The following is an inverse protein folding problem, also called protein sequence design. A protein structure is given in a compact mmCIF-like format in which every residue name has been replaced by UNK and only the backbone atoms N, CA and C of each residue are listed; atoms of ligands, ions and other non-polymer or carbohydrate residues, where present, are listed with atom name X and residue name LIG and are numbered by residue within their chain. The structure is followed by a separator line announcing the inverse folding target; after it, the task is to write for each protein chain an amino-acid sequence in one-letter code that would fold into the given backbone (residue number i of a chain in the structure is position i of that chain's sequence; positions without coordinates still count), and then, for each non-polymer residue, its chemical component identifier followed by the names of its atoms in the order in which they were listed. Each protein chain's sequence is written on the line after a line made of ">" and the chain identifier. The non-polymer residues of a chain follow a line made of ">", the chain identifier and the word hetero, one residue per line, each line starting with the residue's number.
data_IF_373459005106
#
_entry.id   IF_373459005106
#
_cell.length_a   1.000
_cell.length_b   1.000
_cell.length_c   1.000
_cell.angle_alpha   90.00
_cell.angle_beta   90.00
_cell.angle_gamma   90.00
#
_symmetry.space_group_name_H-M   'P 1'
#
loop_
_entity.id
_entity.type
_entity.pdbx_description
1 polymer ?
#
# COMPACT_ATOMS: atom_id res chain seq x y z
N UNK A 1 82.75 -38.62 41.35
CA UNK A 1 82.52 -37.90 40.29
C UNK A 1 80.73 -37.00 40.38
N UNK A 2 80.40 -36.02 40.32
CA UNK A 2 79.50 -34.90 39.62
C UNK A 2 78.13 -35.18 40.45
N UNK A 3 77.62 -34.26 40.85
CA UNK A 3 77.48 -32.82 41.10
C UNK A 3 75.62 -32.51 40.31
N UNK A 4 75.12 -32.01 40.95
CA UNK A 4 73.90 -30.54 40.18
C UNK A 4 72.36 -31.31 40.30
N UNK A 5 71.54 -30.86 40.14
CA UNK A 5 70.80 -29.65 40.25
C UNK A 5 68.98 -29.80 40.88
N UNK A 6 68.46 -29.36 42.26
CA UNK A 6 67.61 -28.04 42.19
C UNK A 6 66.34 -28.01 41.29
N UNK A 7 65.54 -28.07 42.75
CA UNK A 7 64.21 -26.89 42.97
C UNK A 7 62.78 -26.86 41.68
N UNK A 8 61.68 -27.15 42.18
CA UNK A 8 60.68 -26.31 42.68
C UNK A 8 59.77 -25.39 41.75
N UNK A 9 58.71 -25.67 41.57
CA UNK A 9 57.57 -24.70 41.18
C UNK A 9 56.24 -24.94 41.68
N UNK A 10 55.49 -24.52 42.77
CA UNK A 10 54.20 -24.69 42.76
C UNK A 10 53.37 -23.43 43.20
N UNK A 11 53.79 -22.48 42.83
CA UNK A 11 52.71 -21.16 43.01
C UNK A 11 51.80 -20.38 41.99
N UNK A 12 50.83 -20.60 41.24
CA UNK A 12 50.38 -19.82 40.49
C UNK A 12 49.83 -18.44 41.23
N UNK A 13 50.84 -17.29 40.37
CA UNK A 13 50.31 -16.00 41.00
C UNK A 13 49.07 -15.56 40.76
N UNK A 14 48.45 -14.97 41.79
CA UNK A 14 47.05 -14.26 42.10
C UNK A 14 46.66 -12.81 40.65
N UNK A 15 47.70 -12.72 40.66
CA UNK A 15 48.37 -11.63 39.47
C UNK A 15 47.42 -12.32 38.08
N UNK A 16 47.41 -13.47 37.82
CA UNK A 16 46.62 -14.19 36.50
C UNK A 16 45.49 -13.65 36.65
N UNK A 17 44.71 -14.04 37.71
CA UNK A 17 43.11 -14.22 37.42
C UNK A 17 42.46 -12.35 37.64
N UNK A 18 43.53 -11.47 38.04
CA UNK A 18 43.35 -10.15 38.00
C UNK A 18 43.47 -9.76 36.40
N UNK A 19 44.19 -9.63 36.26
CA UNK A 19 44.76 -9.94 34.29
C UNK A 19 43.47 -10.38 33.51
N UNK A 20 42.85 -11.27 33.95
CA UNK A 20 41.69 -11.44 32.80
C UNK A 20 40.41 -11.01 33.38
N UNK A 21 39.81 -10.58 34.64
CA UNK A 21 38.97 -9.86 35.13
C UNK A 21 38.87 -8.46 34.34
N UNK A 22 40.25 -7.84 34.42
CA UNK A 22 40.70 -6.48 33.99
C UNK A 22 40.42 -6.27 32.29
N UNK A 23 40.76 -7.42 31.94
CA UNK A 23 40.50 -7.53 29.93
C UNK A 23 39.16 -7.83 29.84
N UNK A 24 38.19 -8.61 30.38
CA UNK A 24 37.23 -9.11 30.36
C UNK A 24 35.85 -7.89 30.66
N UNK A 25 36.33 -6.99 32.11
CA UNK A 25 35.52 -5.44 31.91
C UNK A 25 35.79 -5.04 30.88
N UNK A 26 37.03 -4.40 30.50
CA UNK A 26 37.78 -3.74 29.08
C UNK A 26 37.07 -3.56 28.08
N UNK A 27 36.41 -5.58 27.38
CA UNK A 27 36.26 -5.99 26.46
C UNK A 27 34.32 -5.77 26.37
N UNK A 28 33.60 -5.81 27.42
CA UNK A 28 32.49 -5.41 28.29
C UNK A 28 32.06 -4.21 27.63
N UNK A 29 33.30 -3.09 27.94
CA UNK A 29 33.12 -1.87 28.19
C UNK A 29 33.03 -1.24 26.65
N UNK A 30 34.27 -1.59 25.62
CA UNK A 30 34.49 -1.90 24.40
C UNK A 30 33.74 -2.40 23.13
N UNK A 31 32.39 -3.67 23.89
CA UNK A 31 31.56 -3.66 23.49
C UNK A 31 30.25 -2.93 23.60
N UNK A 32 29.66 -3.42 24.64
CA UNK A 32 28.90 -1.80 25.15
C UNK A 32 29.19 -0.32 24.24
N UNK A 33 30.52 -0.17 24.16
CA UNK A 33 30.88 1.43 23.70
C UNK A 33 30.50 1.28 22.25
N UNK A 34 30.84 0.17 22.26
CA UNK A 34 30.74 -0.09 20.37
C UNK A 34 29.20 -0.21 19.95
N UNK A 35 28.25 -1.07 20.99
CA UNK A 35 26.79 -1.31 20.84
C UNK A 35 26.35 0.69 21.31
N UNK A 36 26.77 1.44 22.17
CA UNK A 36 26.27 2.28 22.13
C UNK A 36 26.58 3.50 20.68
N UNK A 37 28.05 3.47 20.38
CA UNK A 37 28.07 3.96 18.94
C UNK A 37 27.78 3.67 18.08
N UNK A 38 27.20 2.40 17.38
CA UNK A 38 26.48 1.81 16.69
C UNK A 38 24.79 1.90 16.62
N UNK A 39 24.70 2.14 17.98
CA UNK A 39 23.25 2.68 18.04
C UNK A 39 23.25 4.33 17.57
N UNK A 40 24.40 5.06 18.10
CA UNK A 40 23.90 6.40 17.76
C UNK A 40 24.96 6.48 15.80
N UNK A 41 25.26 5.97 15.83
CA UNK A 41 25.83 6.14 14.28
C UNK A 41 24.74 5.38 13.12
N UNK A 42 23.71 4.89 13.60
CA UNK A 42 23.08 4.80 12.20
C UNK A 42 21.52 5.62 12.35
N UNK A 43 21.93 6.67 12.84
CA UNK A 43 20.16 7.24 12.86
C UNK A 43 20.66 9.16 12.28
N UNK A 44 20.95 8.56 11.10
CA UNK A 44 20.88 9.45 9.95
C UNK A 44 18.83 9.48 9.83
N UNK A 45 18.32 9.95 10.32
CA UNK A 45 16.99 10.08 10.35
C UNK A 45 16.74 9.61 8.90
N UNK A 46 15.92 8.42 7.99
CA UNK A 46 15.73 8.16 6.51
C UNK A 46 14.73 8.76 6.42
N UNK A 47 13.85 9.83 6.98
CA UNK A 47 13.08 10.80 6.60
C UNK A 47 13.45 12.41 6.10
N UNK A 48 15.41 12.36 6.46
CA UNK A 48 15.71 13.26 6.17
C UNK A 48 17.04 12.99 4.74
N UNK A 49 16.86 11.28 4.16
CA UNK A 49 18.08 10.78 2.91
C UNK A 49 17.50 11.94 1.89
N UNK A 50 18.91 11.77 1.79
CA UNK A 50 18.70 12.96 0.33
C UNK A 50 18.85 11.76 -1.13
N UNK A 51 17.73 12.05 -1.97
CA UNK A 51 17.63 11.64 -2.96
C UNK A 51 17.67 12.50 -4.70
N UNK A 52 17.62 12.07 -5.19
CA UNK A 52 17.90 12.64 -6.68
C UNK A 52 16.48 13.35 -6.62
N UNK A 53 16.73 14.93 -7.41
CA UNK A 53 15.72 15.37 -7.71
C UNK A 53 14.67 14.88 -8.68
N UNK A 54 13.50 14.81 -8.25
CA UNK A 54 12.22 14.40 -9.24
C UNK A 54 12.55 14.66 -10.50
N UNK A 55 11.80 13.45 -11.88
CA UNK A 55 12.82 13.56 -13.00
C UNK A 55 11.22 13.34 -13.85
N UNK A 56 10.25 14.34 -14.26
CA UNK A 56 8.95 14.27 -14.57
C UNK A 56 9.39 13.91 -16.24
N UNK A 57 10.21 14.29 -16.43
CA UNK A 57 10.71 14.16 -18.68
C UNK A 57 11.20 12.79 -18.86
N UNK A 58 12.12 12.12 -17.79
CA UNK A 58 12.19 11.01 -18.01
C UNK A 58 11.99 9.54 -18.92
N UNK A 59 12.73 9.01 -19.73
CA UNK A 59 12.83 8.76 -21.31
C UNK A 59 12.23 6.94 -21.19
N UNK A 60 11.89 6.57 -19.76
CA UNK A 60 11.81 5.18 -19.65
C UNK A 60 11.64 4.99 -18.12
N UNK A 61 10.33 4.27 -18.27
CA UNK A 61 9.69 3.90 -16.64
C UNK A 61 9.66 2.14 -16.72
N UNK A 62 10.23 1.55 -15.52
CA UNK A 62 10.11 0.07 -15.71
C UNK A 62 9.30 -0.03 -14.47
N UNK A 63 8.15 -0.89 -15.06
CA UNK A 63 7.13 -1.50 -14.14
C UNK A 63 7.75 -2.69 -12.83
N UNK A 64 7.62 -1.77 -11.74
CA UNK A 64 7.98 -2.98 -10.58
C UNK A 64 6.84 -3.08 -9.37
N UNK A 65 6.76 -4.14 -9.09
CA UNK A 65 4.99 -4.55 -8.32
C UNK A 65 5.58 -4.62 -6.86
N UNK A 66 5.03 -3.87 -5.97
CA UNK A 66 5.26 -3.94 -4.60
C UNK A 66 5.44 -5.64 -3.72
N UNK A 67 4.52 -6.27 -4.46
CA UNK A 67 5.02 -7.66 -4.30
C UNK A 67 6.15 -8.51 -4.23
N UNK A 68 6.34 -7.74 -4.99
CA UNK A 68 7.97 -8.64 -5.55
C UNK A 68 9.18 -8.19 -5.10
N UNK A 69 9.13 -6.82 -4.46
CA UNK A 69 10.03 -6.27 -3.25
C UNK A 69 9.72 -6.61 -1.90
N UNK A 70 8.89 -6.49 -1.21
CA UNK A 70 8.39 -6.62 -0.17
C UNK A 70 8.79 -8.07 0.54
N UNK A 71 9.41 -8.20 1.66
CA UNK A 71 9.59 -9.47 2.07
C UNK A 71 8.04 -10.09 2.33
N UNK A 72 8.04 -11.78 2.59
CA UNK A 72 6.61 -12.21 2.53
C UNK A 72 6.13 -12.17 3.95
N UNK A 73 4.90 -11.99 3.99
CA UNK A 73 4.17 -11.72 5.06
C UNK A 73 4.22 -12.95 6.22
N UNK A 74 4.10 -12.81 7.53
CA UNK A 74 3.95 -13.69 8.29
C UNK A 74 2.63 -14.39 8.25
N UNK A 75 2.28 -15.10 8.42
CA UNK A 75 0.82 -15.60 8.39
C UNK A 75 0.37 -15.44 10.08
N UNK A 76 0.78 -15.45 11.02
CA UNK A 76 0.70 -14.81 11.71
C UNK A 76 0.42 -13.69 12.34
N UNK A 77 1.21 -12.84 11.75
CA UNK A 77 0.88 -11.34 11.84
C UNK A 77 -0.12 -11.58 10.59
N UNK A 78 -0.31 -11.84 9.81
CA UNK A 78 -1.59 -11.28 8.55
C UNK A 78 -2.68 -11.36 9.48
N UNK A 79 -2.82 -12.70 10.59
CA UNK A 79 -3.97 -13.09 10.94
C UNK A 79 -4.26 -11.81 11.92
N UNK A 80 -3.50 -11.53 12.73
CA UNK A 80 -3.42 -10.33 13.71
C UNK A 80 -3.51 -9.18 12.77
N UNK A 81 -3.69 -8.56 11.61
CA UNK A 81 -3.67 -7.76 10.67
C UNK A 81 -5.24 -7.73 10.61
N UNK A 82 -5.75 -8.69 10.03
CA UNK A 82 -7.32 -9.39 9.67
C UNK A 82 -8.40 -8.99 10.85
N UNK A 83 -7.44 -9.60 12.11
CA UNK A 83 -8.60 -9.45 13.18
C UNK A 83 -8.67 -7.86 13.44
N UNK A 84 -7.72 -6.98 13.48
CA UNK A 84 -7.75 -5.52 13.48
C UNK A 84 -8.22 -4.89 12.61
N UNK A 85 -7.94 -5.35 11.33
CA UNK A 85 -8.75 -4.60 9.71
C UNK A 85 -10.85 -5.05 10.64
N UNK A 86 -10.94 -6.06 10.93
CA UNK A 86 -12.59 -6.41 11.31
C UNK A 86 -12.85 -5.76 12.59
N UNK A 87 -11.76 -5.87 13.40
CA UNK A 87 -12.45 -4.54 14.47
C UNK A 87 -12.78 -3.02 14.20
N UNK A 88 -12.01 -2.70 13.13
CA UNK A 88 -12.01 -1.07 12.53
C UNK A 88 -12.90 -1.01 11.10
N UNK A 89 -13.85 -2.37 10.91
CA UNK A 89 -13.97 -2.32 9.50
C UNK A 89 -15.45 -1.30 9.41
N UNK A 90 -15.43 -0.73 7.95
CA UNK A 90 -16.30 0.13 7.74
C UNK A 90 -18.19 0.25 8.23
N UNK A 91 -18.01 -1.48 7.88
CA UNK A 91 -19.60 -1.72 8.22
C UNK A 91 -19.64 -2.03 9.46
N UNK A 92 -19.24 -1.28 10.60
CA UNK A 92 -19.32 -0.37 11.50
C UNK A 92 -19.16 0.65 11.92
N UNK A 93 -20.57 1.18 12.70
CA UNK A 93 -20.79 2.11 13.22
C UNK A 93 -19.54 2.84 13.61
N UNK A 94 -19.25 4.20 13.86
CA UNK A 94 -17.77 4.43 14.67
C UNK A 94 -17.64 3.78 16.05
N UNK A 95 -18.35 4.35 16.97
CA UNK A 95 -18.73 4.20 18.39
C UNK A 95 -18.18 2.76 18.49
N UNK A 96 -18.56 1.42 17.78
CA UNK A 96 -18.54 0.03 17.64
C UNK A 96 -16.89 -0.03 17.18
N UNK A 97 -16.10 0.63 16.53
CA UNK A 97 -14.60 0.22 15.63
C UNK A 97 -13.90 -0.09 17.39
N UNK A 98 -13.13 -1.02 17.84
CA UNK A 98 -12.07 -0.77 18.40
C UNK A 98 -11.12 -0.56 17.91
N UNK A 99 -10.63 0.59 17.91
CA UNK A 99 -9.59 0.92 17.08
C UNK A 99 -8.27 1.03 18.43
N UNK A 100 -8.57 0.71 19.72
CA UNK A 100 -7.13 0.21 21.19
C UNK A 100 -6.92 -1.31 20.81
N UNK A 101 -7.89 -1.82 20.85
CA UNK A 101 -7.62 -3.49 20.47
C UNK A 101 -6.71 -3.65 18.64
N UNK A 102 -7.03 -3.26 17.70
CA UNK A 102 -6.42 -3.28 16.49
C UNK A 102 -5.05 -2.66 16.46
N UNK A 103 -4.89 -1.27 17.26
CA UNK A 103 -3.75 -1.09 18.10
C UNK A 103 -2.41 -1.51 18.13
N UNK A 104 -3.16 -2.89 18.96
CA UNK A 104 -2.20 -3.88 19.93
C UNK A 104 -1.76 -5.18 19.18
N UNK A 105 -3.01 -5.04 17.83
CA UNK A 105 -2.91 -6.41 17.23
C UNK A 105 -1.80 -6.42 15.88
N UNK A 106 -2.20 -4.66 15.06
CA UNK A 106 -1.43 -4.32 14.47
C UNK A 106 0.09 -3.81 14.81
N UNK A 107 0.37 -3.53 16.27
CA UNK A 107 1.84 -3.73 16.83
C UNK A 107 2.33 -4.90 16.71
N UNK A 108 1.90 -6.01 17.14
CA UNK A 108 2.02 -7.32 17.10
C UNK A 108 2.60 -7.65 16.15
N UNK A 109 1.92 -7.46 15.05
CA UNK A 109 1.84 -7.66 13.44
C UNK A 109 3.43 -7.08 12.65
N UNK A 110 3.11 -6.00 13.45
CA UNK A 110 4.67 -4.73 12.68
C UNK A 110 5.67 -5.22 13.21
N UNK A 111 5.77 -5.69 14.71
CA UNK A 111 6.97 -6.65 15.15
C UNK A 111 7.46 -7.67 14.38
N UNK A 112 6.72 -8.20 13.48
CA UNK A 112 6.86 -9.66 12.91
C UNK A 112 7.21 -8.82 10.95
N UNK A 113 7.12 -7.13 11.04
CA UNK A 113 7.40 -7.06 9.80
C UNK A 113 6.11 -7.03 8.88
N UNK A 114 5.10 -7.01 9.27
CA UNK A 114 3.65 -6.65 8.82
C UNK A 114 3.61 -5.19 8.36
N UNK A 115 3.92 -4.84 7.11
CA UNK A 115 4.09 -3.57 6.65
C UNK A 115 2.78 -2.66 6.32
N UNK A 116 1.71 -3.76 6.30
CA UNK A 116 0.17 -2.88 6.22
C UNK A 116 -0.47 -2.92 7.60
N UNK A 117 -0.25 -3.75 8.28
CA UNK A 117 -0.36 -3.05 9.57
C UNK A 117 0.56 -2.07 10.64
N UNK A 118 1.81 -2.01 9.97
CA UNK A 118 2.66 -0.81 10.49
C UNK A 118 2.30 0.43 9.97
N UNK A 119 1.96 0.40 9.04
CA UNK A 119 1.46 1.42 7.63
C UNK A 119 -0.06 1.79 8.76
N UNK A 120 -0.88 0.98 9.21
CA UNK A 120 -2.14 1.36 9.54
C UNK A 120 -2.08 2.25 10.81
N UNK A 121 -0.88 1.26 11.74
CA UNK A 121 -0.52 1.65 13.18
C UNK A 121 0.21 3.40 13.10
N UNK A 122 1.06 3.38 12.22
CA UNK A 122 1.61 4.68 11.59
C UNK A 122 0.32 5.95 11.36
N UNK A 123 -0.98 5.22 10.79
CA UNK A 123 -2.05 6.14 10.58
C UNK A 123 -3.04 6.47 11.76
N UNK A 124 -3.23 5.39 12.97
CA UNK A 124 -3.69 5.42 13.65
C UNK A 124 -3.27 6.50 14.90
N UNK A 125 -1.71 6.67 14.98
CA UNK A 125 -0.81 7.50 15.76
C UNK A 125 -0.93 8.92 15.02
N UNK A 126 -0.97 9.50 14.09
CA UNK A 126 -1.24 10.57 13.07
C UNK A 126 -2.83 11.06 13.74
N UNK A 127 -3.56 9.84 13.64
CA UNK A 127 -4.77 10.53 14.03
C UNK A 127 -5.77 10.85 15.63
N UNK A 128 -4.48 9.97 15.88
CA UNK A 128 -5.01 9.44 17.98
C UNK A 128 -6.38 8.92 18.31
N UNK A 129 -6.31 7.41 17.25
CA UNK A 129 -7.57 6.94 17.14
C UNK A 129 -7.03 5.44 17.48
N UNK A 130 -7.15 5.45 19.14
CA UNK A 130 -7.74 3.93 20.11
C UNK A 130 -5.77 4.21 20.16
N UNK A 131 -4.99 5.38 19.90
CA UNK A 131 -3.85 5.10 21.08
C UNK A 131 -3.47 6.83 20.81
N UNK A 132 -2.87 7.68 21.85
CA UNK A 132 -2.38 8.74 22.11
C UNK A 132 -2.06 9.33 20.27
N UNK A 133 -2.23 10.83 20.22
CA UNK A 133 -1.70 11.41 19.11
C UNK A 133 -0.02 11.74 19.18
N UNK A 134 0.12 10.97 18.02
CA UNK A 134 2.13 11.18 18.59
C UNK A 134 2.83 10.86 16.65
N UNK A 135 2.49 12.24 15.90
CA UNK A 135 3.25 12.49 15.04
C UNK A 135 4.66 11.83 14.36
N UNK A 136 5.73 12.05 16.04
CA UNK A 136 7.25 11.39 15.98
C UNK A 136 6.86 9.87 15.92
N UNK A 137 6.20 9.41 16.25
CA UNK A 137 5.73 7.85 16.13
C UNK A 137 5.38 7.19 14.91
N UNK A 138 4.28 8.23 14.31
CA UNK A 138 4.05 7.46 12.44
C UNK A 138 5.11 7.68 11.70
N UNK A 139 6.17 8.81 12.38
CA UNK A 139 7.33 8.95 11.24
C UNK A 139 8.57 7.68 11.68
N UNK A 140 8.45 7.60 12.82
CA UNK A 140 9.26 6.32 13.71
C UNK A 140 9.23 5.15 12.41
N UNK A 141 7.98 5.10 12.54
CA UNK A 141 7.20 3.53 12.14
C UNK A 141 7.42 3.82 10.69
N UNK A 142 7.30 4.31 9.94
CA UNK A 142 7.23 4.72 8.55
C UNK A 142 8.91 4.64 8.30
N UNK A 143 9.76 5.52 8.59
CA UNK A 143 11.52 5.31 8.51
C UNK A 143 11.91 3.95 8.86
N UNK A 144 11.29 2.74 9.78
CA UNK A 144 11.38 1.47 9.93
C UNK A 144 10.76 0.64 9.04
N UNK A 145 9.83 1.19 8.52
CA UNK A 145 9.18 0.37 7.08
C UNK A 145 10.09 0.56 5.82
N UNK A 146 10.99 1.71 5.73
CA UNK A 146 12.02 2.47 4.76
C UNK A 146 12.80 1.14 4.73
N UNK A 147 13.34 1.54 5.96
CA UNK A 147 15.19 0.50 6.44
C UNK A 147 14.50 -0.80 6.01
N UNK A 148 13.62 -1.43 5.88
CA UNK A 148 13.66 -2.98 5.44
C UNK A 148 13.08 -2.75 3.77
N UNK A 149 12.82 -1.49 3.13
CA UNK A 149 12.15 -1.84 1.99
C UNK A 149 11.25 -1.83 1.50
N UNK A 150 10.27 -1.40 2.38
CA UNK A 150 8.81 -1.30 1.81
C UNK A 150 8.23 -0.08 0.52
N UNK A 151 8.00 -0.33 -0.15
CA UNK A 151 7.92 1.14 -1.15
C UNK A 151 6.75 2.02 -0.88
N UNK A 152 5.59 1.33 -0.04
CA UNK A 152 4.27 2.37 0.40
C UNK A 152 4.80 2.89 1.37
N UNK A 153 6.38 2.80 2.08
CA UNK A 153 6.78 3.32 3.55
C UNK A 153 7.44 4.89 2.74
N UNK A 154 8.55 4.45 1.70
CA UNK A 154 9.03 5.75 1.16
C UNK A 154 7.40 6.85 0.49
N UNK A 155 6.32 6.38 -0.31
CA UNK A 155 5.13 7.00 -0.62
C UNK A 155 4.56 7.72 0.39
N UNK A 156 4.61 7.12 1.76
CA UNK A 156 4.14 7.87 2.86
C UNK A 156 5.17 9.03 3.23
N UNK A 157 6.09 8.80 2.97
CA UNK A 157 7.56 9.95 3.60
C UNK A 157 7.06 11.04 2.74
N UNK A 158 7.21 10.77 1.43
CA UNK A 158 6.66 12.21 0.45
C UNK A 158 5.46 12.42 0.81
N UNK A 159 4.40 12.17 1.31
CA UNK A 159 3.09 12.71 1.64
C UNK A 159 3.80 13.61 3.00
N UNK A 160 4.32 12.59 3.95
CA UNK A 160 4.85 13.49 5.15
C UNK A 160 5.39 14.85 5.07
N UNK A 161 6.60 14.88 3.87
CA UNK A 161 7.24 15.93 3.62
C UNK A 161 6.08 17.04 3.11
N UNK A 162 4.85 16.57 1.97
CA UNK A 162 4.05 17.65 1.61
C UNK A 162 3.49 18.40 2.64
N UNK A 163 3.05 17.22 3.71
CA UNK A 163 2.57 18.24 4.49
C UNK A 163 3.10 18.58 5.47
N UNK A 164 4.28 18.64 5.61
CA UNK A 164 5.01 19.18 6.98
C UNK A 164 4.96 18.51 8.40
N UNK A 165 4.41 16.83 8.34
CA UNK A 165 4.28 16.31 9.40
C UNK A 165 5.36 15.90 10.32
N UNK A 166 4.55 15.71 11.25
CA UNK A 166 5.84 15.32 12.68
C UNK A 166 6.56 16.60 12.89
N UNK A 167 6.67 18.04 12.68
CA UNK A 167 7.81 19.35 12.34
C UNK A 167 8.30 19.34 11.41
N UNK A 168 8.10 18.33 10.07
CA UNK A 168 9.34 18.48 9.32
C UNK A 168 8.25 19.97 8.60
N UNK A 169 9.26 20.67 8.11
CA UNK A 169 8.66 21.55 7.27
C UNK A 169 8.18 21.65 5.57
N UNK A 170 7.18 21.46 5.11
CA UNK A 170 6.50 21.46 4.17
C UNK A 170 7.35 21.84 2.66
N UNK A 171 7.56 20.48 2.07
CA UNK A 171 8.42 21.01 1.18
C UNK A 171 8.25 19.56 0.29
N UNK A 172 7.91 20.27 -0.96
CA UNK A 172 7.37 19.67 -2.43
C UNK A 172 8.23 18.83 -3.18
N UNK A 173 9.28 19.56 -3.25
CA UNK A 173 10.45 19.15 -4.08
C UNK A 173 10.87 17.78 -3.36
N UNK A 174 11.34 18.11 -1.73
CA UNK A 174 11.61 16.40 -1.06
C UNK A 174 10.29 15.19 -1.46
N UNK A 175 9.22 15.87 -1.13
CA UNK A 175 7.87 15.48 -1.52
C UNK A 175 8.15 14.14 -2.93
N UNK A 176 8.26 15.01 -3.94
CA UNK A 176 8.41 14.29 -5.43
C UNK A 176 9.41 13.50 -5.32
N UNK A 177 10.55 13.99 -4.59
CA UNK A 177 11.79 12.99 -5.18
C UNK A 177 11.19 11.55 -4.19
N UNK A 178 10.83 11.55 -2.98
CA UNK A 178 10.26 10.54 -2.29
C UNK A 178 9.09 9.76 -3.01
N UNK A 179 8.20 10.63 -3.36
CA UNK A 179 7.23 9.43 -4.61
C UNK A 179 7.64 8.98 -5.45
N UNK A 180 8.86 9.93 -6.30
CA UNK A 180 9.72 8.98 -7.39
C UNK A 180 10.74 7.51 -6.99
N UNK A 181 11.19 8.19 -5.76
CA UNK A 181 11.72 6.63 -6.02
C UNK A 181 10.78 5.35 -4.76
N UNK A 182 9.61 6.07 -4.33
CA UNK A 182 8.63 4.84 -4.44
C UNK A 182 7.60 4.59 -5.37
N UNK A 183 7.62 5.03 -6.90
CA UNK A 183 7.19 4.33 -8.05
C UNK A 183 8.29 3.73 -8.56
N UNK A 184 9.09 4.05 -8.15
CA UNK A 184 10.18 3.31 -8.65
C UNK A 184 10.48 2.11 -8.24
N UNK A 185 10.19 1.38 -6.68
CA UNK A 185 10.60 0.47 -5.95
C UNK A 185 8.87 -0.22 -5.97
N UNK A 186 7.55 0.27 -6.89
CA UNK A 186 7.10 -0.42 -7.14
C UNK A 186 5.72 -0.37 -6.14
N UNK A 187 5.59 0.96 -5.40
CA UNK A 187 4.49 1.62 -4.35
C UNK A 187 3.43 1.91 -5.87
N UNK A 188 2.26 1.20 -5.37
CA UNK A 188 0.89 1.87 -6.94
C UNK A 188 0.45 3.34 -6.28
N UNK A 189 0.37 3.39 -5.28
CA UNK A 189 -0.12 4.80 -4.92
C UNK A 189 0.48 5.97 -5.49
N UNK A 190 2.23 5.97 -5.06
CA UNK A 190 2.95 6.65 -6.16
C UNK A 190 3.28 6.21 -7.63
N UNK A 191 3.08 5.63 -7.86
CA UNK A 191 2.44 5.03 -9.88
C UNK A 191 1.32 6.09 -10.02
N UNK A 192 0.19 5.61 -9.34
CA UNK A 192 -1.15 6.37 -9.45
C UNK A 192 -0.99 7.83 -9.46
N UNK A 193 -0.21 8.28 -8.39
CA UNK A 193 -0.19 9.78 -8.10
C UNK A 193 0.90 10.66 -9.19
N UNK A 194 2.03 10.08 -9.41
CA UNK A 194 2.52 10.94 -10.62
C UNK A 194 2.30 10.14 -11.54
N UNK A 195 1.95 9.08 -12.15
CA UNK A 195 1.15 8.69 -13.30
C UNK A 195 0.03 10.20 -13.59
N UNK A 196 -0.78 10.36 -12.83
CA UNK A 196 -1.91 11.07 -12.77
C UNK A 196 -0.97 12.66 -13.69
N UNK A 197 -0.22 12.92 -12.56
CA UNK A 197 0.40 14.30 -12.72
C UNK A 197 1.46 14.71 -14.25
N UNK A 198 2.01 13.19 -14.63
CA UNK A 198 2.31 13.43 -15.83
C UNK A 198 1.64 13.23 -17.15
N UNK A 199 0.05 13.26 -16.96
CA UNK A 199 -0.81 13.09 -17.93
C UNK A 199 -1.22 14.59 -18.62
N UNK A 200 -0.48 15.78 -18.12
CA UNK A 200 -0.78 16.87 -18.46
C UNK A 200 -0.30 17.28 -20.01
N UNK A 201 -0.48 18.42 -20.50
CA UNK A 201 -0.19 18.47 -21.95
C UNK A 201 1.01 19.44 -22.07
N UNK A 202 1.10 20.28 -20.85
CA UNK A 202 2.32 21.17 -20.49
C UNK A 202 2.76 21.05 -19.43
N UNK A 203 3.93 21.98 -18.92
CA UNK A 203 4.67 21.67 -17.49
C UNK A 203 3.72 22.84 -16.52
N UNK A 204 3.60 22.65 -15.22
CA UNK A 204 3.48 23.62 -14.83
C UNK A 204 3.83 22.76 -12.97
N UNK A 205 5.13 23.27 -12.75
CA UNK A 205 5.84 22.98 -11.87
C UNK A 205 5.48 23.11 -10.52
N UNK A 206 5.02 24.42 -10.35
CA UNK A 206 3.98 25.51 -9.16
C UNK A 206 2.90 24.56 -9.03
N UNK A 207 1.92 23.81 -9.71
CA UNK A 207 0.76 23.29 -9.40
C UNK A 207 1.13 21.88 -9.61
N UNK A 208 1.97 21.13 -9.78
CA UNK A 208 2.29 20.05 -9.95
C UNK A 208 1.72 19.28 -10.77
N UNK A 209 2.07 19.38 -11.86
CA UNK A 209 2.23 18.37 -13.27
C UNK A 209 3.08 19.04 -14.34
N UNK A 210 3.33 17.33 -14.97
CA UNK A 210 4.28 18.10 -15.97
C UNK A 210 3.47 17.07 -17.47
N UNK A 211 3.99 17.55 -18.22
CA UNK A 211 3.73 16.61 -19.99
C UNK A 211 4.76 15.49 -20.27
N UNK A 212 4.09 14.17 -19.61
CA UNK A 212 5.12 13.41 -19.90
C UNK A 212 3.75 12.04 -20.02
N UNK A 213 2.89 12.20 -20.38
CA UNK A 213 1.55 11.16 -20.96
C UNK A 213 2.35 9.60 -21.41
N UNK A 214 3.58 9.14 -21.53
CA UNK A 214 3.61 8.44 -22.43
C UNK A 214 4.08 7.44 -20.95
N UNK A 215 5.18 7.98 -20.04
CA UNK A 215 5.76 7.84 -18.81
C UNK A 215 4.39 7.32 -17.50
N UNK A 216 3.45 8.60 -17.59
CA UNK A 216 2.28 8.35 -16.91
C UNK A 216 1.38 7.43 -17.15
N UNK A 217 1.12 7.16 -18.86
CA UNK A 217 0.12 5.90 -18.79
C UNK A 217 1.09 4.46 -18.11
N UNK A 218 1.90 4.55 -18.55
CA UNK A 218 3.22 3.17 -18.29
C UNK A 218 2.93 3.52 -16.30
N UNK A 219 2.79 4.40 -15.69
CA UNK A 219 3.02 4.10 -14.32
C UNK A 219 1.88 3.20 -13.85
N UNK A 220 0.37 4.27 -14.28
CA UNK A 220 -1.03 4.08 -14.19
C UNK A 220 -1.43 2.39 -14.58
N UNK A 221 -0.68 2.02 -15.71
CA UNK A 221 -0.88 0.50 -15.86
C UNK A 221 -0.38 -0.29 -14.94
N UNK A 222 0.52 -0.32 -14.50
CA UNK A 222 1.73 -0.73 -13.53
C UNK A 222 0.87 -0.65 -12.00
N UNK A 223 0.21 0.50 -12.08
CA UNK A 223 -0.75 0.19 -10.41
C UNK A 223 -1.65 -0.55 -10.58
N UNK A 224 -2.57 -0.28 -11.81
CA UNK A 224 -3.77 -1.10 -11.80
C UNK A 224 -3.95 -2.67 -12.08
N UNK A 225 -2.12 -3.41 -12.56
CA UNK A 225 -1.80 -4.22 -12.30
C UNK A 225 -1.59 -4.75 -10.33
N UNK A 226 -1.77 -3.62 -9.78
CA UNK A 226 -1.66 -4.37 -8.53
C UNK A 226 -2.79 -3.92 -7.77
N UNK A 227 -3.78 -3.56 -8.10
CA UNK A 227 -4.95 -3.68 -8.07
C UNK A 227 -5.69 -2.27 -7.50
N UNK A 228 -4.73 -1.29 -7.58
CA UNK A 228 -5.17 0.19 -7.34
C UNK A 228 -6.55 0.61 -8.49
N UNK A 229 -7.55 0.46 -7.83
CA UNK A 229 -8.68 1.48 -8.67
C UNK A 229 -8.72 2.41 -8.68
N UNK A 230 -7.55 3.61 -8.27
CA UNK A 230 -7.98 4.91 -8.93
C UNK A 230 -7.32 5.10 -10.13
N UNK A 231 -5.99 4.09 -10.27
CA UNK A 231 -5.31 4.14 -11.69
C UNK A 231 -6.14 3.53 -12.87
N UNK A 232 -7.15 2.71 -12.36
CA UNK A 232 -8.19 2.40 -13.56
C UNK A 232 -9.07 3.41 -13.87
N UNK A 233 -9.45 4.50 -12.98
CA UNK A 233 -10.04 5.69 -13.12
C UNK A 233 -9.69 6.74 -13.80
N UNK A 234 -8.05 6.88 -13.20
CA UNK A 234 -7.40 7.65 -14.08
C UNK A 234 -7.55 7.51 -15.47
N UNK A 235 -7.08 6.04 -15.87
CA UNK A 235 -7.20 5.43 -17.20
C UNK A 235 -7.93 5.35 -18.11
N UNK A 236 -9.40 5.74 -17.46
CA UNK A 236 -10.82 5.41 -18.04
C UNK A 236 -10.80 6.96 -18.32
N UNK A 237 -10.30 8.59 -17.86
CA UNK A 237 -10.63 9.44 -17.88
C UNK A 237 -9.57 10.05 -18.88
N UNK A 238 -8.58 9.53 -19.23
CA UNK A 238 -7.68 9.33 -20.47
C UNK A 238 -7.68 8.70 -21.60
N UNK A 239 -8.62 7.84 -21.81
CA UNK A 239 -8.91 7.32 -22.96
C UNK A 239 -10.60 7.93 -23.32
N UNK A 240 -11.21 8.15 -22.68
CA UNK A 240 -12.48 8.72 -22.88
C UNK A 240 -12.18 10.39 -23.77
N UNK A 241 -11.07 10.88 -22.96
CA UNK A 241 -10.84 12.10 -24.22
C UNK A 241 -10.09 11.85 -25.76
N UNK A 242 -9.90 10.78 -25.89
CA UNK A 242 -9.50 10.45 -27.43
C UNK A 242 -10.85 10.09 -28.35
N UNK A 243 -11.75 9.76 -28.02
CA UNK A 243 -12.99 10.53 -28.62
C UNK A 243 -13.32 9.46 -29.85
N UNK A 244 -12.33 8.36 -29.61
CA UNK A 244 -12.77 7.12 -30.80
C UNK A 244 -13.56 6.05 -30.39
N UNK A 245 -14.50 5.34 -31.08
CA UNK A 245 -15.12 4.27 -30.56
C UNK A 245 -14.00 3.18 -29.79
N UNK A 246 -12.55 2.95 -30.13
CA UNK A 246 -11.45 1.46 -29.47
C UNK A 246 -11.53 2.45 -28.22
N UNK A 247 -11.40 3.34 -28.05
CA UNK A 247 -10.94 4.25 -26.78
C UNK A 247 -12.56 4.66 -25.95
N UNK A 248 -13.34 4.28 -26.44
CA UNK A 248 -14.56 4.37 -25.70
C UNK A 248 -14.48 2.69 -24.70
N UNK A 249 -14.15 1.79 -25.75
CA UNK A 249 -14.57 0.66 -25.07
C UNK A 249 -13.36 0.38 -23.83
N UNK A 250 -12.44 1.19 -24.21
CA UNK A 250 -11.07 0.98 -23.83
C UNK A 250 -11.45 1.50 -22.40
N UNK A 251 -12.19 3.01 -22.26
CA UNK A 251 -12.58 3.83 -20.86
C UNK A 251 -13.34 2.80 -20.27
N UNK A 252 -14.53 2.11 -20.86
CA UNK A 252 -15.40 1.66 -20.00
C UNK A 252 -14.52 0.26 -19.59
N UNK A 253 -13.99 -0.29 -20.28
CA UNK A 253 -13.27 -1.17 -19.49
C UNK A 253 -12.37 -0.74 -18.52
N UNK A 254 -11.68 -0.12 -18.22
CA UNK A 254 -10.90 0.50 -16.98
C UNK A 254 -11.97 1.05 -15.97
N UNK A 255 -13.18 1.68 -16.48
CA UNK A 255 -14.04 1.80 -15.28
C UNK A 255 -14.42 0.82 -14.11
N UNK A 256 -14.83 -0.26 -15.42
CA UNK A 256 -15.17 -1.53 -14.71
C UNK A 256 -14.48 -2.25 -13.50
N UNK A 257 -13.32 -2.02 -14.18
CA UNK A 257 -11.72 -2.52 -13.47
C UNK A 257 -12.10 -1.68 -12.50
N UNK A 258 -11.98 -0.61 -12.33
CA UNK A 258 -12.11 0.68 -11.42
C UNK A 258 -13.38 0.05 -10.65
N UNK A 259 -14.78 -0.25 -10.48
CA UNK A 259 -15.45 -1.13 -9.47
C UNK A 259 -15.16 -1.93 -9.14
N UNK A 260 -14.94 -3.19 -10.08
CA UNK A 260 -14.20 -4.29 -9.37
C UNK A 260 -13.42 -3.68 -8.09
N UNK A 261 -12.15 -3.01 -8.54
CA UNK A 261 -11.62 -2.80 -7.52
C UNK A 261 -12.11 -2.06 -6.36
N UNK A 262 -13.18 -1.49 -6.15
CA UNK A 262 -13.87 -0.69 -5.28
C UNK A 262 -13.34 1.22 -5.28
N UNK A 263 -13.48 1.56 -6.55
CA UNK A 263 -12.72 2.74 -6.89
C UNK A 263 -14.79 3.38 -7.26
N UNK A 264 -15.37 3.78 -6.02
CA UNK A 264 -16.62 4.75 -6.39
C UNK A 264 -16.53 5.44 -7.51
N UNK A 265 -15.64 6.28 -7.95
CA UNK A 265 -15.71 7.68 -8.97
C UNK A 265 -16.01 6.55 -10.53
N UNK A 266 -15.34 5.48 -10.31
CA UNK A 266 -15.32 4.74 -11.57
C UNK A 266 -17.46 4.03 -11.64
N UNK A 267 -17.63 3.78 -10.88
CA UNK A 267 -18.88 3.54 -10.81
C UNK A 267 -19.85 4.69 -10.52
N UNK A 268 -19.76 5.49 -10.44
CA UNK A 268 -20.53 6.93 -10.47
C UNK A 268 -20.33 7.26 -12.01
N UNK A 269 -19.19 7.49 -12.46
CA UNK A 269 -18.72 7.57 -13.73
C UNK A 269 -19.83 6.86 -14.74
N UNK A 270 -19.79 5.28 -14.51
CA UNK A 270 -20.41 4.59 -15.70
C UNK A 270 -22.45 4.63 -14.77
N UNK A 271 -22.18 4.89 -13.85
CA UNK A 271 -23.93 5.34 -13.75
C UNK A 271 -24.18 6.49 -15.29
N UNK A 272 -23.22 7.68 -14.40
CA UNK A 272 -23.76 8.71 -15.61
C UNK A 272 -24.03 8.70 -17.34
N UNK A 273 -22.88 7.61 -17.16
CA UNK A 273 -22.56 7.16 -18.66
C UNK A 273 -23.34 6.34 -19.38
N UNK A 274 -24.17 5.30 -18.79
CA UNK A 274 -25.46 4.54 -19.02
C UNK A 274 -26.60 5.54 -18.81
N UNK A 275 -26.52 6.45 -18.04
CA UNK A 275 -27.80 6.95 -17.72
C UNK A 275 -27.80 7.87 -19.03
N UNK A 276 -27.08 8.31 -19.98
CA UNK A 276 -26.59 9.98 -20.71
C UNK A 276 -26.61 9.54 -21.71
N UNK A 277 -26.11 8.05 -22.36
CA UNK A 277 -25.77 7.26 -23.61
C UNK A 277 -24.56 8.08 -23.77
N UNK A 278 -24.24 8.38 -25.12
CA UNK A 278 -23.12 8.57 -26.32
C UNK A 278 -22.95 10.48 -26.16
N UNK A 279 -23.71 11.02 -25.13
CA UNK A 279 -23.51 12.36 -25.97
C UNK A 279 -22.78 12.98 -23.98
N UNK A 280 -21.36 12.89 -24.78
CA UNK A 280 -19.71 13.12 -24.36
C UNK A 280 -19.20 12.23 -22.97
N UNK A 281 -20.20 10.54 -23.58
CA UNK A 281 -19.64 9.75 -22.62
C UNK A 281 -19.30 8.68 -23.58
N UNK A 282 -18.75 7.15 -22.51
CA UNK A 282 -18.27 6.37 -23.54
C UNK A 282 -19.32 5.43 -23.58
N UNK A 283 -19.94 4.93 -23.20
CA UNK A 283 -21.19 4.20 -23.24
C UNK A 283 -22.01 4.55 -25.19
N UNK A 284 -22.39 3.20 -25.45
CA UNK A 284 -23.01 3.15 -26.71
C UNK A 284 -24.54 3.81 -26.68
N UNK A 285 -25.06 3.96 -25.64
CA UNK A 285 -26.78 4.01 -25.68
C UNK A 285 -27.08 4.02 -24.45
N UNK A 286 -28.02 4.52 -24.08
CA UNK A 286 -28.96 4.64 -22.66
C UNK A 286 -28.96 3.71 -22.51
N UNK A 287 -29.00 2.95 -20.68
CA UNK A 287 -29.13 1.99 -20.36
C UNK A 287 -29.52 1.84 -19.42
N UNK A 288 -30.85 2.32 -18.69
CA UNK A 288 -31.29 1.97 -17.52
C UNK A 288 -30.84 1.13 -16.47
N UNK A 289 -30.61 -0.23 -16.73
CA UNK A 289 -31.07 -1.24 -16.30
C UNK A 289 -29.32 -1.08 -15.64
N UNK A 290 -28.52 -0.97 -16.38
CA UNK A 290 -27.18 -0.46 -15.26
C UNK A 290 -26.69 0.13 -15.25
N UNK A 291 -27.14 1.38 -15.57
CA UNK A 291 -27.01 2.78 -14.55
C UNK A 291 -27.85 2.45 -13.09
N UNK A 292 -28.66 1.79 -13.16
CA UNK A 292 -29.36 1.43 -11.71
C UNK A 292 -28.32 0.05 -10.62
N UNK A 293 -27.80 -0.59 -11.75
CA UNK A 293 -26.91 -1.25 -10.71
C UNK A 293 -25.66 -0.80 -10.73
N UNK A 294 -25.08 0.01 -11.35
CA UNK A 294 -23.63 1.05 -11.22
C UNK A 294 -23.65 1.42 -9.97
N UNK A 295 -24.94 2.06 -9.26
CA UNK A 295 -25.46 3.13 -8.63
C UNK A 295 -25.24 2.64 -7.11
N UNK A 296 -25.82 0.91 -7.17
CA UNK A 296 -25.92 0.42 -6.23
C UNK A 296 -24.20 -0.45 -6.25
N UNK A 297 -23.26 -0.24 -6.84
CA UNK A 297 -22.20 -0.87 -6.47
C UNK A 297 -21.51 0.67 -6.12
N UNK A 298 -21.55 1.86 -6.67
CA UNK A 298 -21.26 3.21 -6.23
C UNK A 298 -21.52 3.64 -4.55
N UNK A 299 -22.94 3.77 -4.79
CA UNK A 299 -23.22 3.89 -3.44
C UNK A 299 -22.66 2.50 -2.24
N UNK A 300 -22.11 1.68 -2.42
CA UNK A 300 -21.55 0.59 -1.40
C UNK A 300 -20.10 0.82 -1.19
N UNK A 301 -19.62 1.01 -2.03
CA UNK A 301 -18.31 1.52 -1.98
C UNK A 301 -18.45 2.35 -2.10
N UNK A 302 -18.92 3.82 -2.00
CA UNK A 302 -19.10 5.07 -1.03
C UNK A 302 -19.30 4.92 0.62
N UNK A 303 -20.18 3.88 0.96
CA UNK A 303 -20.35 3.20 2.04
C UNK A 303 -19.37 2.64 2.96
N UNK A 304 -18.56 1.26 1.96
CA UNK A 304 -17.43 1.01 2.54
C UNK A 304 -16.13 0.78 1.41
N UNK A 305 -15.38 1.62 1.90
CA UNK A 305 -14.34 1.91 0.29
C UNK A 305 -13.59 0.34 0.57
N UNK A 306 -13.58 -0.48 1.21
CA UNK A 306 -12.65 -1.82 1.26
C UNK A 306 -13.63 -2.76 0.53
N UNK A 307 -14.73 -2.07 -0.16
CA UNK A 307 -15.64 -3.67 -0.60
C UNK A 307 -14.39 -3.69 -1.89
N UNK A 308 -14.20 -4.81 -2.54
CA UNK A 308 -14.33 -5.66 -3.61
C UNK A 308 -15.38 -6.67 -4.79
N UNK A 309 -15.10 -6.11 -5.60
CA UNK A 309 -16.13 -6.59 -7.01
C UNK A 309 -15.69 -7.83 -7.55
N UNK A 310 -14.74 -8.50 -6.91
CA UNK A 310 -13.70 -9.65 -8.07
C UNK A 310 -14.61 -10.42 -9.41
N UNK A 311 -15.88 -10.30 -9.17
CA UNK A 311 -16.87 -11.49 -10.01
C UNK A 311 -18.19 -10.32 -10.51
N UNK A 312 -18.00 -9.02 -10.69
CA UNK A 312 -18.69 -7.79 -11.30
C UNK A 312 -19.65 -8.22 -12.70
N UNK A 313 -18.75 -8.92 -13.50
CA UNK A 313 -18.83 -9.62 -15.04
C UNK A 313 -20.14 -10.07 -14.66
N UNK A 314 -20.34 -11.26 -13.92
CA UNK A 314 -21.28 -11.55 -13.39
C UNK A 314 -22.78 -11.51 -13.45
N UNK A 315 -22.67 -9.89 -12.62
CA UNK A 315 -24.21 -9.63 -12.71
C UNK A 315 -23.83 -7.92 -13.30
N UNK A 316 -23.01 -7.77 -13.51
CA UNK A 316 -22.70 -6.32 -14.57
C UNK A 316 -22.08 -6.27 -15.82
N UNK A 317 -22.11 -6.87 -16.77
CA UNK A 317 -21.65 -7.36 -18.04
C UNK A 317 -21.62 -5.41 -18.86
N UNK A 318 -20.28 -5.54 -19.55
CA UNK A 318 -20.41 -4.20 -20.21
C UNK A 318 -20.54 -4.97 -21.51
N UNK A 319 -21.72 -3.67 -22.26
CA UNK A 319 -22.12 -4.10 -23.75
C UNK A 319 -21.19 -4.83 -24.62
N UNK A 320 -21.29 -5.71 -25.83
CA UNK A 320 -22.58 -5.73 -25.82
C UNK A 320 -23.77 -6.76 -25.16
N UNK A 321 -23.08 -7.50 -24.18
CA UNK A 321 -23.28 -8.44 -23.08
C UNK A 321 -24.85 -8.17 -22.58
N UNK A 322 -26.09 -9.09 -22.72
CA UNK A 322 -27.11 -8.81 -22.35
C UNK A 322 -27.33 -8.87 -20.60
N UNK A 323 -27.72 -8.57 -19.95
CA UNK A 323 -27.55 -8.44 -18.03
C UNK A 323 -28.32 -9.14 -18.03
N UNK A 324 -27.70 -10.04 -16.96
CA UNK A 324 -28.41 -11.57 -16.46
C UNK A 324 -29.57 -10.75 -15.14
N UNK A 325 -30.67 -11.78 -15.39
CA UNK A 325 -31.61 -11.77 -14.07
C UNK A 325 -31.41 -10.91 -12.69
N UNK A 326 -31.84 -9.88 -12.31
CA UNK A 326 -31.92 -9.19 -10.95
C UNK A 326 -33.48 -9.03 -10.48
N UNK A 327 -33.47 -9.45 -9.16
CA UNK A 327 -35.01 -9.77 -8.72
C UNK A 327 -35.11 -8.16 -8.31
N UNK A 328 -33.93 -7.24 -7.89
CA UNK A 328 -34.00 -5.74 -7.25
C UNK A 328 -33.78 -5.72 -6.14
N UNK A 329 -33.18 -7.12 -5.58
CA UNK A 329 -32.43 -6.74 -4.13
C UNK A 329 -31.10 -6.15 -4.49
N UNK A 330 -30.34 -5.56 -3.62
CA UNK A 330 -28.84 -4.58 -3.56
C UNK A 330 -28.13 -5.91 -3.07
N UNK A 331 -28.66 -6.18 -1.72
CA UNK A 331 -27.58 -7.51 -0.84
C UNK A 331 -27.48 -8.61 -1.71
N UNK A 332 -28.48 -8.57 -2.62
CA UNK A 332 -28.11 -10.03 -3.31
C UNK A 332 -27.23 -9.97 -4.98
N UNK A 333 -27.26 -8.61 -5.68
CA UNK A 333 -26.79 -8.16 -6.46
C UNK A 333 -24.86 -8.13 -5.75
N UNK A 334 -24.82 -7.52 -5.23
CA UNK A 334 -23.57 -6.89 -4.01
C UNK A 334 -22.80 -8.40 -4.06
N UNK A 335 -23.65 -9.05 -3.26
CA UNK A 335 -23.01 -10.41 -2.76
C UNK A 335 -22.47 -11.26 -3.73
N UNK A 336 -23.30 -11.79 -5.31
CA UNK A 336 -23.46 -12.13 -5.88
C UNK A 336 -21.88 -11.70 -6.95
N UNK A 337 -21.62 -10.71 -6.58
CA UNK A 337 -20.40 -9.61 -7.67
C UNK A 337 -18.94 -9.92 -6.51
N UNK A 338 -19.23 -9.90 -5.27
CA UNK A 338 -18.31 -10.50 -4.15
C UNK A 338 -17.34 -11.96 -4.06
N UNK A 339 -18.78 -12.83 -4.41
CA UNK A 339 -18.17 -14.20 -4.25
C UNK A 339 -17.29 -14.94 -5.01
N UNK A 340 -15.94 -14.94 -5.20
CA UNK A 340 -15.14 -15.41 -5.86
C UNK A 340 -15.10 -17.14 -5.75
N UNK A 341 -16.32 -18.06 -5.53
CA UNK A 341 -16.68 -19.46 -5.51
C UNK A 341 -15.18 -19.84 -5.99
N UNK A 342 -14.20 -20.50 -5.17
CA UNK A 342 -13.91 -21.38 -5.42
C UNK A 342 -15.40 -22.98 -5.53
N UNK A 343 -15.48 -23.44 -6.77
CA UNK A 343 -16.14 -24.96 -6.89
C UNK A 343 -15.36 -25.96 -6.72
N UNK A 344 -15.44 -26.26 -4.63
CA UNK A 344 -15.11 -26.63 -4.24
C UNK A 344 -15.39 -28.39 -5.22
N UNK A 345 -14.73 -29.21 -5.59
CA UNK A 345 -15.40 -29.98 -6.13
C UNK A 345 -16.27 -31.18 -5.20
N UNK A 346 -17.21 -31.62 -5.81
CA UNK A 346 -18.10 -32.29 -5.33
C UNK A 346 -17.04 -33.71 -4.44
N UNK A 347 -18.01 -33.59 -3.17
CA UNK A 347 -17.59 -35.35 -2.47
C UNK A 347 -17.90 -36.12 -3.40
N UNK A 348 -16.62 -37.03 -3.34
CA UNK A 348 -17.03 -37.90 -4.67
C UNK A 348 -17.66 -39.11 -3.91
N UNK A 349 -19.24 -39.10 -4.06
CA UNK A 349 -19.95 -40.31 -3.31
C UNK A 349 -19.29 -41.67 -3.75
N UNK A 350 -19.03 -42.36 -3.17
CA UNK A 350 -17.85 -43.67 -2.53
C UNK A 350 -17.50 -44.39 -1.80
N UNK A 351 -18.72 -44.77 -1.03
CA UNK A 351 -17.98 -45.81 -0.02
C UNK A 351 -19.67 -46.68 0.01
N UNK A 352 -19.55 -47.70 -0.83
CA UNK A 352 -20.13 -48.99 -0.99
C UNK A 352 -19.34 -49.59 -1.60
N UNK A 353 -18.78 -51.38 -1.10
CA UNK A 353 -18.72 -52.22 -2.21
C UNK A 353 -17.18 -52.75 -1.26
#
# INVERSE_FOLDING_TARGET
>A
MKRKFLYSLSHKPKYVRFGLLLFAAVLLVIVTQFFYENRHITSSKLRYTSLPLFQPHRAAFICIQQAAVVPPIDPEADRWFEQGMALTSEDKYEEDKDYKTAAVLWAKAAQRKHWKAQNNLAGLYLRGKGVPQDSEKALQLTEEAMAWGVPQAWDNMGSYHMQGVGGLKPDATAAYAFWQKAAEMGAPGAQTRLGTQLLASYDSPKEGFWANKKIGLQMLECALAQGDGQAAYELGLEYKVRKTSADNIRALSYYQDGVKLGNQDSADYLEIAFESGPLGYAAPFVDHDRERRYKVFGKAIGDNPDLRFPDLEKVLPLPPAKLPYWDGNEDHLLDAAKETQSVSPKPVSGLAG
#
